data_IF_583438664365
#
_entry.id   IF_583438664365
#
_cell.length_a   1.000
_cell.length_b   1.000
_cell.length_c   1.000
_cell.angle_alpha   90.00
_cell.angle_beta   90.00
_cell.angle_gamma   90.00
#
_symmetry.space_group_name_H-M   'P 1'
#
loop_
_entity.id
_entity.type
_entity.pdbx_description
1 polymer ?
#
# COMPACT_ATOMS: atom_id res chain seq x y z
N UNK A 1 17.02 -32.42 9.85
CA UNK A 1 16.26 -31.46 9.37
C UNK A 1 16.54 -30.51 9.69
N UNK A 2 17.28 -28.98 9.19
CA UNK A 2 17.38 -27.86 9.21
C UNK A 2 16.16 -26.99 9.22
N UNK A 3 15.77 -26.14 10.31
CA UNK A 3 14.36 -25.66 10.69
C UNK A 3 14.80 -24.52 9.11
N UNK A 4 14.18 -24.60 7.88
CA UNK A 4 13.75 -23.38 7.01
C UNK A 4 13.20 -22.85 7.25
N UNK A 5 12.60 -21.58 7.23
CA UNK A 5 12.44 -20.12 7.64
C UNK A 5 11.77 -20.49 6.46
N UNK A 6 10.09 -19.73 6.15
CA UNK A 6 9.41 -19.69 4.99
C UNK A 6 9.22 -18.07 4.69
N UNK A 7 9.49 -17.86 3.98
CA UNK A 7 9.41 -16.19 3.08
C UNK A 7 8.42 -15.22 4.13
N UNK A 8 6.96 -15.65 4.50
CA UNK A 8 6.09 -15.65 4.77
C UNK A 8 6.51 -15.42 6.34
N UNK A 9 7.45 -15.99 7.12
CA UNK A 9 7.68 -15.72 8.54
C UNK A 9 8.82 -14.53 8.33
N UNK A 10 9.74 -14.96 7.46
CA UNK A 10 10.80 -13.18 6.87
C UNK A 10 9.95 -11.93 6.63
N UNK A 11 8.87 -12.22 5.92
CA UNK A 11 7.42 -10.45 5.84
C UNK A 11 7.43 -10.34 7.10
N UNK A 12 6.70 -11.50 8.03
CA UNK A 12 6.56 -10.68 9.06
C UNK A 12 7.61 -10.70 10.31
N UNK A 13 8.49 -10.69 10.44
CA UNK A 13 9.52 -10.51 10.84
C UNK A 13 9.68 -9.22 10.72
N UNK A 14 9.69 -9.06 9.05
CA UNK A 14 10.21 -7.45 8.68
C UNK A 14 9.57 -6.52 8.59
N UNK A 15 8.01 -7.04 8.82
CA UNK A 15 6.97 -6.02 8.99
C UNK A 15 7.07 -5.42 10.71
N UNK A 16 7.18 -6.66 11.28
CA UNK A 16 7.53 -6.19 12.73
C UNK A 16 8.41 -5.01 13.29
N UNK A 17 9.79 -5.65 12.60
CA UNK A 17 10.65 -4.66 12.81
C UNK A 17 10.41 -3.31 12.50
N UNK A 18 9.94 -3.24 11.35
CA UNK A 18 9.93 -1.88 10.48
C UNK A 18 9.12 -1.15 11.71
N UNK A 19 7.60 -1.62 12.04
CA UNK A 19 6.46 -1.12 12.53
C UNK A 19 7.31 -0.65 14.17
N UNK A 20 8.48 -1.30 14.44
CA UNK A 20 8.93 -0.78 15.71
C UNK A 20 9.86 0.34 15.82
N UNK A 21 10.51 0.08 14.61
CA UNK A 21 11.78 1.33 14.23
C UNK A 21 11.06 2.40 13.89
N UNK A 22 9.98 1.95 12.93
CA UNK A 22 8.95 3.22 12.88
C UNK A 22 8.15 4.13 14.53
N UNK A 23 7.66 3.39 15.32
CA UNK A 23 7.28 3.70 15.87
C UNK A 23 8.17 4.36 17.08
N UNK A 24 9.85 3.79 17.36
CA UNK A 24 10.51 4.52 17.80
C UNK A 24 10.78 5.95 17.39
N UNK A 25 10.96 6.49 15.82
CA UNK A 25 11.02 7.19 15.58
C UNK A 25 10.08 8.61 15.23
N UNK A 26 8.72 7.99 15.09
CA UNK A 26 7.40 8.81 15.08
C UNK A 26 6.20 8.14 16.14
N UNK A 27 6.64 8.85 17.34
CA UNK A 27 5.71 8.43 18.74
C UNK A 27 4.50 8.57 18.31
N UNK A 28 3.59 9.64 17.56
CA UNK A 28 2.24 9.62 16.99
C UNK A 28 2.25 8.22 16.46
N UNK A 29 2.66 7.64 15.72
CA UNK A 29 2.54 6.58 14.70
C UNK A 29 2.09 5.36 16.14
N UNK A 30 2.67 5.29 17.35
CA UNK A 30 2.17 4.11 18.55
C UNK A 30 0.68 4.76 18.65
N UNK A 31 0.94 6.01 19.16
CA UNK A 31 -0.72 6.54 19.23
C UNK A 31 -1.65 5.92 18.27
N UNK A 32 -1.79 6.05 17.14
CA UNK A 32 -2.48 6.20 16.31
C UNK A 32 -3.00 4.14 16.12
N UNK A 33 -1.53 3.33 16.58
CA UNK A 33 -1.95 1.84 16.62
C UNK A 33 -2.85 1.77 17.78
N UNK A 34 -2.73 2.50 19.05
CA UNK A 34 -3.73 2.12 19.76
C UNK A 34 -5.14 2.55 19.45
N UNK A 35 -5.42 3.55 18.97
CA UNK A 35 -6.45 4.08 18.64
C UNK A 35 -6.73 3.23 17.96
N UNK A 36 -6.41 2.97 16.84
CA UNK A 36 -6.92 1.79 15.30
C UNK A 36 -7.62 0.33 16.45
N UNK A 37 -6.58 -0.02 17.00
CA UNK A 37 -6.78 -1.27 17.87
C UNK A 37 -8.94 -1.14 18.71
N UNK A 38 -8.39 0.14 19.63
CA UNK A 38 -9.88 0.62 20.18
C UNK A 38 -10.74 0.36 19.18
N UNK A 39 -10.90 1.37 18.03
CA UNK A 39 -11.82 0.90 17.27
C UNK A 39 -12.20 0.20 16.54
N UNK A 40 -11.42 -1.16 15.81
CA UNK A 40 -11.62 -2.35 15.59
C UNK A 40 -12.27 -2.98 16.55
N UNK A 41 -11.96 -3.21 17.81
CA UNK A 41 -12.59 -3.64 18.80
C UNK A 41 -13.98 -3.46 19.15
N UNK A 42 -14.29 -2.23 19.09
CA UNK A 42 -15.27 -1.35 19.41
C UNK A 42 -16.36 -2.04 18.00
N UNK A 43 -16.41 -2.02 16.66
CA UNK A 43 -16.54 -2.53 15.92
C UNK A 43 -16.84 -3.85 15.92
N UNK A 44 -16.27 -4.91 16.04
CA UNK A 44 -16.21 -6.24 16.28
C UNK A 44 -17.13 -6.67 17.30
N UNK A 45 -17.32 -5.78 18.48
CA UNK A 45 -18.35 -5.94 19.50
C UNK A 45 -19.55 -5.66 19.39
N UNK A 46 -19.54 -4.68 18.48
CA UNK A 46 -20.33 -3.52 17.80
C UNK A 46 -21.69 -4.63 16.59
N UNK A 47 -20.90 -5.29 15.92
CA UNK A 47 -21.39 -6.03 14.91
C UNK A 47 -20.99 -7.54 14.56
N UNK A 48 -21.42 -8.22 15.53
CA UNK A 48 -20.79 -9.78 15.79
C UNK A 48 -20.99 -10.77 14.20
N UNK A 49 -21.88 -10.01 13.36
CA UNK A 49 -22.18 -10.75 11.54
C UNK A 49 -20.85 -10.39 11.32
N UNK A 50 -20.12 -9.27 11.27
CA UNK A 50 -18.44 -9.09 10.66
C UNK A 50 -17.63 -9.55 11.05
N UNK A 51 -17.81 -10.09 12.32
CA UNK A 51 -16.63 -10.66 13.22
C UNK A 51 -16.51 -12.08 12.80
N UNK A 52 -18.10 -12.59 12.35
CA UNK A 52 -17.78 -13.89 12.08
C UNK A 52 -17.45 -14.25 10.71
N UNK A 53 -18.22 -13.20 10.09
CA UNK A 53 -17.52 -13.52 8.53
C UNK A 53 -16.21 -13.07 8.24
N UNK A 54 -15.24 -12.13 9.30
CA UNK A 54 -13.70 -12.06 9.45
C UNK A 54 -12.94 -13.39 9.85
N UNK A 55 -13.86 -14.01 10.82
CA UNK A 55 -13.83 -15.01 11.14
C UNK A 55 -13.29 -16.02 10.30
N UNK A 56 -14.37 -16.42 9.99
CA UNK A 56 -14.58 -17.42 8.85
C UNK A 56 -13.65 -17.54 7.37
N UNK A 57 -13.50 -16.26 7.28
CA UNK A 57 -12.26 -15.94 5.77
C UNK A 57 -10.64 -15.87 6.61
N UNK A 58 -10.33 -16.11 8.03
CA UNK A 58 -8.72 -15.90 8.24
C UNK A 58 -8.33 -15.35 8.17
N UNK A 59 -9.49 -13.98 8.06
CA UNK A 59 -8.96 -12.56 8.32
C UNK A 59 -8.58 -11.80 9.82
N UNK A 60 -9.24 -11.76 10.53
CA UNK A 60 -9.10 -11.54 12.03
C UNK A 60 -7.42 -11.66 12.37
N UNK A 61 -6.59 -12.86 12.09
CA UNK A 61 -5.72 -12.75 12.61
C UNK A 61 -4.68 -11.80 11.66
N UNK A 62 -4.71 -11.55 10.57
CA UNK A 62 -4.04 -10.65 9.54
C UNK A 62 -4.31 -9.00 9.73
N UNK A 63 -5.43 -8.03 10.32
CA UNK A 63 -6.37 -7.40 10.60
C UNK A 63 -5.28 -6.77 12.02
N UNK A 64 -4.83 -7.69 13.03
CA UNK A 64 -4.01 -6.56 13.54
C UNK A 64 -2.18 -6.50 13.35
N UNK A 65 -2.17 -7.07 12.53
CA UNK A 65 -0.81 -6.93 12.02
C UNK A 65 -0.45 -6.45 10.64
N UNK A 66 -1.58 -6.03 9.69
CA UNK A 66 -1.92 -5.16 8.62
C UNK A 66 -1.47 -4.22 8.34
N UNK A 67 -0.10 -3.97 7.49
CA UNK A 67 0.16 -2.37 7.66
C UNK A 67 0.73 -2.38 6.02
N UNK A 68 1.15 -1.53 5.64
CA UNK A 68 1.74 -1.04 4.34
C UNK A 68 2.39 -0.08 4.49
N UNK A 69 3.91 0.64 3.67
CA UNK A 69 4.74 1.09 3.47
C UNK A 69 4.85 1.85 2.41
N UNK A 70 5.72 3.33 2.68
CA UNK A 70 5.58 3.52 1.08
C UNK A 70 7.37 4.49 1.34
N UNK A 71 7.96 3.94 0.09
CA UNK A 71 9.14 4.58 0.49
C UNK A 71 9.48 4.79 -1.90
N UNK A 72 10.48 5.71 -1.46
CA UNK A 72 10.91 6.38 -3.08
C UNK A 72 12.25 6.11 -3.08
N UNK A 73 13.28 5.45 -4.29
CA UNK A 73 13.91 5.26 -4.34
C UNK A 73 14.43 6.30 -5.77
N UNK A 74 15.58 7.03 -6.12
CA UNK A 74 16.51 7.60 -7.05
C UNK A 74 16.97 7.03 -8.35
N UNK A 75 17.17 5.84 -8.05
CA UNK A 75 18.05 5.48 -9.34
C UNK A 75 17.46 3.73 -9.75
N UNK A 76 17.25 3.02 -10.96
CA UNK A 76 16.85 1.98 -11.16
C UNK A 76 17.97 1.09 -10.51
N UNK A 77 18.86 1.11 -10.43
CA UNK A 77 19.84 -0.10 -10.00
C UNK A 77 19.00 0.06 -8.30
N UNK A 78 18.74 1.04 -7.54
CA UNK A 78 18.34 1.14 -6.27
C UNK A 78 16.50 -0.03 -6.67
N UNK A 79 15.75 0.32 -7.65
CA UNK A 79 14.83 -0.41 -7.59
C UNK A 79 14.92 -1.95 -7.61
N UNK A 80 15.84 -2.24 -8.93
CA UNK A 80 16.18 -3.44 -9.08
C UNK A 80 16.22 -4.52 -7.83
N UNK A 81 17.25 -3.75 -7.13
CA UNK A 81 17.78 -4.27 -5.81
C UNK A 81 16.83 -4.68 -4.51
N UNK A 82 16.02 -3.55 -4.32
CA UNK A 82 14.86 -3.44 -3.73
C UNK A 82 14.07 -4.70 -4.32
N UNK A 83 13.95 -5.08 -5.28
CA UNK A 83 12.68 -6.36 -6.10
C UNK A 83 13.19 -7.32 -5.44
N UNK A 84 14.67 -7.86 -5.16
CA UNK A 84 15.41 -9.05 -4.86
C UNK A 84 15.00 -8.93 -3.66
N UNK A 85 15.61 -8.04 -2.97
CA UNK A 85 15.12 -8.01 -1.22
C UNK A 85 13.84 -7.95 -1.14
N UNK A 86 12.47 -8.13 -1.87
CA UNK A 86 11.45 -7.99 -1.55
C UNK A 86 11.15 -9.45 -1.78
N UNK A 87 11.47 -9.92 -3.23
CA UNK A 87 11.57 -11.44 -3.34
C UNK A 87 11.93 -12.34 -2.46
N UNK A 88 13.19 -12.35 -1.37
CA UNK A 88 12.74 -12.93 -0.29
C UNK A 88 11.85 -12.90 0.41
N UNK A 89 11.03 -12.09 0.85
CA UNK A 89 10.23 -12.05 1.40
C UNK A 89 8.87 -12.44 0.86
N UNK A 90 8.66 -12.82 -0.11
CA UNK A 90 7.70 -13.48 -1.16
C UNK A 90 6.61 -12.24 -1.33
N UNK A 91 7.44 -10.86 -1.58
CA UNK A 91 7.09 -9.91 -2.37
C UNK A 91 7.14 -9.56 -3.37
N UNK A 92 6.08 -9.57 -4.43
CA UNK A 92 6.64 -9.51 -5.90
C UNK A 92 5.79 -7.77 -6.08
N UNK A 93 6.27 -7.39 -7.27
CA UNK A 93 5.81 -6.07 -8.16
C UNK A 93 4.46 -6.29 -8.80
N UNK A 94 3.31 -5.67 -7.97
CA UNK A 94 2.01 -5.31 -8.55
C UNK A 94 1.70 -4.36 -8.47
N UNK A 95 1.21 -4.35 -10.15
CA UNK A 95 0.33 -2.83 -10.81
C UNK A 95 1.54 -1.86 -11.43
N UNK A 96 1.10 -1.34 -11.81
CA UNK A 96 1.77 0.02 -12.16
C UNK A 96 0.83 1.23 -12.06
N UNK A 97 1.64 2.58 -11.45
CA UNK A 97 1.16 3.73 -10.68
C UNK A 97 2.11 4.70 -11.68
N UNK A 98 1.59 5.58 -12.20
CA UNK A 98 1.97 6.51 -13.01
C UNK A 98 1.19 8.23 -12.79
N UNK A 99 2.55 8.35 -11.28
CA UNK A 99 1.63 9.84 -10.76
C UNK A 99 2.59 10.86 -11.55
N UNK A 100 3.01 10.86 -12.58
CA UNK A 100 3.19 12.12 -13.18
C UNK A 100 2.03 12.92 -14.13
N UNK A 101 1.16 11.88 -14.07
CA UNK A 101 -0.31 12.79 -14.16
C UNK A 101 -0.97 13.57 -13.45
N UNK A 102 -0.53 13.06 -12.02
CA UNK A 102 -0.96 14.27 -10.80
C UNK A 102 0.46 15.16 -10.76
N UNK A 103 1.34 15.34 -11.29
CA UNK A 103 2.47 16.61 -11.50
C UNK A 103 3.56 15.63 -10.40
N UNK A 104 3.48 14.68 -9.70
CA UNK A 104 4.51 14.40 -8.87
C UNK A 104 5.61 13.49 -9.77
N UNK A 105 7.21 14.15 -9.69
CA UNK A 105 8.07 13.11 -10.49
C UNK A 105 8.36 12.03 -10.49
N UNK A 106 7.38 11.00 -10.23
CA UNK A 106 7.63 9.29 -10.02
C UNK A 106 6.80 8.87 -11.07
N UNK A 107 7.12 7.40 -10.77
CA UNK A 107 5.99 6.43 -11.17
C UNK A 107 6.34 5.18 -10.26
N UNK A 108 5.27 4.03 -9.89
CA UNK A 108 5.33 3.28 -8.97
C UNK A 108 4.90 1.68 -8.89
N UNK A 109 5.65 1.00 -8.01
CA UNK A 109 4.56 -0.08 -8.04
C UNK A 109 4.48 -1.03 -6.60
N UNK A 110 3.56 -1.88 -6.35
CA UNK A 110 3.57 -2.21 -4.85
C UNK A 110 4.13 -3.31 -4.82
N UNK A 111 5.22 -4.00 -4.13
CA UNK A 111 5.83 -4.96 -3.61
C UNK A 111 4.85 -5.83 -2.53
N UNK A 112 4.45 -7.12 -2.93
CA UNK A 112 3.43 -7.42 -1.68
C UNK A 112 3.48 -8.87 -1.99
N UNK A 113 2.45 -9.86 -1.49
CA UNK A 113 2.32 -11.06 -1.29
C UNK A 113 1.43 -11.56 -2.44
N UNK A 114 0.90 -12.67 -3.13
CA UNK A 114 0.00 -12.54 -4.03
C UNK A 114 -0.59 -13.97 -4.10
N UNK A 115 -0.57 -14.71 -3.05
CA UNK A 115 -0.94 -15.67 -2.53
C UNK A 115 -1.64 -15.60 -1.31
N UNK A 116 -3.14 -16.74 -1.93
CA UNK A 116 -4.03 -16.73 -0.81
C UNK A 116 -3.73 -16.73 0.85
N UNK A 117 -2.94 -17.31 0.72
CA UNK A 117 -2.62 -18.15 2.32
C UNK A 117 -1.36 -17.33 2.97
N UNK A 118 -0.36 -16.63 1.77
CA UNK A 118 0.73 -15.61 2.37
C UNK A 118 0.18 -14.56 2.52
N UNK A 119 -1.12 -13.48 2.17
CA UNK A 119 -2.06 -12.69 2.27
C UNK A 119 -2.56 -12.88 3.49
N UNK A 120 -3.52 -14.14 3.86
CA UNK A 120 -4.10 -13.90 5.22
C UNK A 120 -3.00 -14.38 6.46
N UNK A 121 -1.90 -14.29 6.22
CA UNK A 121 -0.82 -14.46 7.31
C UNK A 121 -0.29 -13.50 7.50
N UNK A 122 0.03 -12.71 6.80
CA UNK A 122 0.78 -11.62 6.57
C UNK A 122 0.87 -10.57 5.37
N UNK A 123 -0.18 -10.02 5.14
CA UNK A 123 -0.30 -8.75 3.87
C UNK A 123 0.14 -7.74 3.67
N UNK A 124 1.94 -7.68 4.51
CA UNK A 124 2.70 -6.05 4.35
C UNK A 124 2.98 -6.52 2.99
N UNK A 125 2.21 -4.79 2.28
CA UNK A 125 3.07 -4.13 1.64
C UNK A 125 3.55 -2.77 1.37
N UNK A 126 3.90 -2.98 0.58
CA UNK A 126 5.26 -1.14 -0.03
C UNK A 126 5.21 -1.21 -0.89
N UNK A 127 4.56 0.04 -0.95
CA UNK A 127 4.71 0.79 -2.25
C UNK A 127 5.56 2.08 -2.72
N UNK A 128 6.42 1.29 -3.33
CA UNK A 128 7.88 1.80 -4.19
C UNK A 128 7.98 3.08 -5.34
N UNK A 129 8.21 4.16 -4.89
CA UNK A 129 8.13 4.93 -6.20
C UNK A 129 9.55 5.08 -7.01
N UNK A 130 9.66 5.29 -7.88
CA UNK A 130 10.95 5.51 -8.66
C UNK A 130 11.15 7.15 -9.24
N UNK A 131 11.88 7.82 -8.33
CA UNK A 131 12.00 9.13 -8.74
C UNK A 131 12.37 9.30 -11.09
N UNK A 132 11.89 9.85 -11.31
CA UNK A 132 11.95 10.19 -12.77
C UNK A 132 12.71 11.73 -13.06
N UNK A 133 14.20 11.62 -12.98
CA UNK A 133 14.86 12.83 -13.16
C UNK A 133 14.76 13.41 -14.41
N UNK A 134 13.58 12.72 -16.12
CA UNK A 134 14.10 13.62 -16.73
C UNK A 134 12.63 14.32 -16.69
N UNK A 135 12.08 14.26 -15.59
CA UNK A 135 11.18 15.25 -15.46
C UNK A 135 10.98 16.10 -14.69
N UNK A 136 13.04 17.06 -14.14
CA UNK A 136 13.32 17.76 -13.56
C UNK A 136 13.85 19.02 -14.69
N UNK A 137 12.68 20.31 -14.62
CA UNK A 137 13.32 20.99 -15.66
C UNK A 137 14.29 21.77 -16.34
N UNK A 138 15.07 21.69 -14.83
CA UNK A 138 16.77 22.66 -14.92
C UNK A 138 17.67 21.42 -15.04
N UNK A 139 18.20 21.44 -16.32
CA UNK A 139 19.14 20.81 -16.29
C UNK A 139 20.24 20.79 -15.93
N UNK A 140 20.36 21.73 -15.00
CA UNK A 140 21.51 21.78 -14.13
C UNK A 140 21.49 21.10 -12.87
N UNK A 141 20.41 21.60 -12.04
CA UNK A 141 19.34 20.84 -11.02
C UNK A 141 19.81 19.14 -11.86
N UNK A 142 19.18 18.93 -12.52
CA UNK A 142 19.29 17.37 -12.84
C UNK A 142 20.17 16.56 -12.96
N UNK A 143 21.44 17.28 -13.56
CA UNK A 143 22.66 16.43 -13.73
C UNK A 143 23.26 16.25 -12.18
N UNK A 144 23.01 17.63 -11.27
CA UNK A 144 23.45 17.71 -9.96
C UNK A 144 22.77 16.29 -8.94
N UNK A 145 21.05 16.23 -9.42
CA UNK A 145 20.75 15.31 -8.87
C UNK A 145 20.96 13.91 -9.35
N UNK A 146 21.40 13.58 -10.34
CA UNK A 146 22.19 12.42 -10.98
C UNK A 146 23.39 11.78 -10.33
N UNK A 147 24.66 12.98 -10.02
CA UNK A 147 25.81 12.96 -9.34
C UNK A 147 25.68 12.41 -8.11
N UNK A 148 24.53 13.33 -7.16
CA UNK A 148 24.67 12.60 -5.88
C UNK A 148 24.18 10.87 -5.41
N UNK A 149 23.33 10.65 -6.59
CA UNK A 149 22.10 9.53 -6.62
C UNK A 149 23.35 8.48 -6.93
N UNK A 150 23.99 9.15 -7.80
CA UNK A 150 25.25 7.82 -8.41
C UNK A 150 26.52 7.48 -7.25
N UNK A 151 26.43 8.35 -6.28
CA UNK A 151 27.13 8.18 -5.04
C UNK A 151 27.05 7.54 -4.16
N UNK A 152 26.02 7.12 -3.86
CA UNK A 152 25.08 6.43 -2.48
C UNK A 152 25.35 4.83 -3.10
N UNK A 153 25.17 4.94 -1.93
CA UNK A 153 24.75 2.83 -1.97
C UNK A 153 23.41 2.77 -0.69
N UNK A 154 22.35 2.24 -1.25
CA UNK A 154 21.48 2.74 0.23
C UNK A 154 21.25 1.15 0.89
N UNK A 155 21.82 0.36 0.58
CA UNK A 155 21.99 -1.28 1.17
C UNK A 155 23.48 -1.36 1.50
N UNK A 156 23.31 -2.04 3.23
CA UNK A 156 24.80 -2.36 3.38
C UNK A 156 24.97 -3.21 2.72
N UNK A 157 26.65 -3.42 3.00
CA UNK A 157 27.84 -4.56 2.14
C UNK A 157 26.85 -5.88 2.32
N UNK A 158 26.89 -6.37 3.63
CA UNK A 158 25.83 -7.42 4.29
C UNK A 158 24.49 -7.64 4.25
N UNK A 159 23.68 -6.77 4.38
CA UNK A 159 22.64 -6.97 2.96
C UNK A 159 22.98 -7.82 1.69
N UNK A 160 23.79 -6.96 0.84
CA UNK A 160 24.20 -7.74 -0.27
C UNK A 160 24.53 -8.58 -0.53
N UNK A 161 25.29 -9.42 0.27
CA UNK A 161 25.82 -10.37 0.27
C UNK A 161 24.68 -11.38 0.76
N UNK A 162 23.89 -11.46 2.03
CA UNK A 162 22.82 -12.04 2.15
C UNK A 162 22.10 -11.95 0.60
N UNK A 163 21.90 -10.80 -0.02
CA UNK A 163 20.84 -11.17 -1.33
C UNK A 163 21.84 -12.37 -1.98
N UNK A 164 22.99 -12.23 -2.35
CA UNK A 164 23.61 -12.91 -3.26
C UNK A 164 23.66 -14.73 -2.19
N UNK A 165 23.77 -14.35 -1.26
CA UNK A 165 23.59 -15.92 -0.78
C UNK A 165 21.94 -16.71 -0.57
N UNK A 166 21.47 -15.87 -0.70
CA UNK A 166 19.77 -16.24 -1.00
C UNK A 166 19.40 -16.69 -2.09
N UNK A 167 19.80 -15.84 -3.00
CA UNK A 167 19.92 -16.30 -4.35
C UNK A 167 20.46 -18.09 -4.85
N UNK A 168 21.86 -17.97 -4.61
CA UNK A 168 22.27 -19.45 -4.65
C UNK A 168 22.25 -20.53 -3.96
N UNK A 169 21.69 -20.41 -2.73
CA UNK A 169 20.89 -21.50 -1.79
C UNK A 169 19.75 -21.43 -1.97
N UNK A 170 18.57 -20.54 -2.52
CA UNK A 170 17.41 -20.78 -2.39
C UNK A 170 16.24 -20.73 -1.57
N UNK A 171 17.58 -20.71 -0.10
CA UNK A 171 16.61 -20.29 1.55
C UNK A 171 17.50 -19.57 2.16
N UNK A 172 17.14 -19.81 3.10
CA UNK A 172 17.75 -18.98 4.54
C UNK A 172 17.70 -19.64 5.84
N UNK A 173 18.31 -20.25 6.66
CA UNK A 173 18.36 -20.49 8.17
C UNK A 173 17.87 -19.43 9.08
N UNK A 174 17.40 -19.25 9.79
CA UNK A 174 16.59 -18.76 10.86
C UNK A 174 17.85 -17.93 11.11
N UNK A 175 18.79 -17.94 11.59
CA UNK A 175 19.84 -16.84 11.67
C UNK A 175 20.03 -15.77 11.08
N UNK A 176 20.75 -16.49 9.35
CA UNK A 176 20.82 -15.83 8.12
C UNK A 176 19.31 -14.83 8.18
N UNK A 177 18.14 -15.06 8.33
CA UNK A 177 17.17 -14.67 8.09
C UNK A 177 16.60 -13.55 9.13
N UNK A 178 17.41 -14.13 10.33
CA UNK A 178 17.23 -12.30 11.50
C UNK A 178 18.26 -11.32 11.03
N UNK A 179 19.29 -12.24 10.75
CA UNK A 179 20.55 -10.96 10.04
C UNK A 179 19.91 -10.57 9.05
N UNK A 180 19.28 -10.67 8.23
CA UNK A 180 18.89 -10.18 6.35
C UNK A 180 17.69 -8.83 7.21
N UNK A 181 16.47 -9.42 8.27
CA UNK A 181 16.08 -8.42 8.61
C UNK A 181 16.44 -7.01 9.19
N UNK A 182 17.52 -7.44 10.24
CA UNK A 182 18.24 -6.12 10.42
C UNK A 182 18.89 -5.48 9.40
N UNK A 183 19.97 -5.96 8.80
CA UNK A 183 20.69 -5.25 7.58
C UNK A 183 19.61 -4.53 6.60
N UNK A 184 18.38 -5.44 6.21
CA UNK A 184 17.26 -4.66 5.16
C UNK A 184 17.08 -3.62 6.09
N UNK A 185 16.20 -3.46 7.03
CA UNK A 185 16.17 -2.34 7.92
C UNK A 185 17.04 -1.12 8.07
N UNK A 186 18.15 -0.97 8.01
CA UNK A 186 19.18 0.11 7.81
C UNK A 186 18.91 0.48 6.24
N UNK A 187 18.19 -0.18 5.40
CA UNK A 187 17.92 0.70 4.39
C UNK A 187 17.04 1.86 4.60
N UNK A 188 16.00 1.63 5.46
CA UNK A 188 14.54 2.80 5.46
C UNK A 188 14.93 2.70 6.76
N UNK A 189 15.66 3.29 7.42
CA UNK A 189 15.75 3.92 8.74
C UNK A 189 16.07 5.80 8.48
N UNK A 190 15.43 6.60 9.54
CA UNK A 190 15.67 7.43 8.94
C UNK A 190 17.44 8.11 9.31
N UNK A 191 17.83 9.33 9.03
CA UNK A 191 18.80 10.21 8.93
C UNK A 191 18.54 11.33 9.11
N UNK A 192 19.29 12.13 10.22
CA UNK A 192 19.21 13.41 10.14
C UNK A 192 20.22 14.12 9.42
N UNK A 193 21.59 13.75 9.31
CA UNK A 193 22.00 13.84 8.15
C UNK A 193 21.92 14.11 6.93
N UNK A 194 21.79 15.24 6.17
CA UNK A 194 21.50 15.39 4.69
C UNK A 194 22.79 14.93 3.70
N UNK A 195 23.37 14.68 2.79
CA UNK A 195 24.16 14.15 2.04
C UNK A 195 24.83 15.32 1.13
N UNK A 196 24.03 16.55 1.42
CA UNK A 196 24.29 17.57 0.84
C UNK A 196 24.21 19.04 1.65
N UNK A 197 24.80 19.88 0.72
CA UNK A 197 24.98 21.40 1.40
C UNK A 197 23.59 21.83 1.54
N UNK A 198 23.35 23.06 2.08
CA UNK A 198 21.72 23.62 2.56
C UNK A 198 21.45 24.06 1.23
N UNK A 199 22.58 24.81 0.34
CA UNK A 199 22.22 24.98 -0.78
C UNK A 199 21.96 24.45 -2.12
N UNK A 200 22.51 23.49 -2.34
CA UNK A 200 22.13 22.57 -2.93
C UNK A 200 20.60 21.76 -2.56
N UNK A 201 20.42 21.75 -1.17
CA UNK A 201 18.89 21.03 -0.63
C UNK A 201 17.97 22.22 -1.29
N UNK A 202 18.14 23.54 -0.68
CA UNK A 202 17.35 24.25 -0.85
C UNK A 202 16.72 24.27 -2.41
N UNK A 203 17.83 24.36 -3.25
CA UNK A 203 17.69 24.52 -4.73
C UNK A 203 16.46 23.25 -5.06
N UNK A 204 16.67 21.65 -4.61
CA UNK A 204 16.11 20.70 -5.00
C UNK A 204 14.82 20.74 -4.70
N UNK A 205 14.90 21.53 -3.29
CA UNK A 205 13.54 21.50 -2.48
C UNK A 205 12.57 22.31 -3.19
N UNK A 206 12.73 23.47 -3.63
CA UNK A 206 12.46 24.45 -4.46
C UNK A 206 11.78 24.17 -5.74
N UNK A 207 12.58 22.97 -6.40
CA UNK A 207 12.35 22.45 -7.34
C UNK A 207 10.51 21.29 -7.44
N UNK A 208 11.06 20.91 -6.36
CA UNK A 208 10.13 20.11 -5.85
C UNK A 208 10.73 18.95 -4.66
N UNK A 209 9.73 19.29 -3.29
CA UNK A 209 9.82 18.61 -2.52
C UNK A 209 10.63 17.40 -2.09
N UNK A 210 9.75 16.54 -3.06
CA UNK A 210 9.63 15.41 -3.08
C UNK A 210 11.19 14.85 -3.77
N UNK A 211 11.94 15.63 -4.69
CA UNK A 211 13.35 15.46 -5.38
C UNK A 211 13.93 15.59 -3.91
N UNK A 212 14.06 16.77 -3.39
CA UNK A 212 14.92 16.95 -2.11
C UNK A 212 14.70 15.57 -0.56
N UNK A 213 13.60 14.98 -0.89
CA UNK A 213 13.06 13.80 -0.13
C UNK A 213 14.15 12.84 -0.46
N UNK A 214 14.40 12.66 -1.68
CA UNK A 214 14.81 11.48 -2.32
C UNK A 214 16.41 11.64 -2.44
N UNK A 215 16.63 12.77 -3.14
CA UNK A 215 18.04 12.98 -3.22
C UNK A 215 19.09 13.55 -2.40
N UNK A 216 18.62 14.03 -1.50
CA UNK A 216 19.05 14.37 -0.40
C UNK A 216 19.60 13.54 1.20
N UNK A 217 19.39 12.72 1.12
CA UNK A 217 19.65 11.64 2.04
C UNK A 217 20.28 10.38 1.82
N UNK A 218 20.87 9.82 2.87
CA UNK A 218 21.53 8.75 2.52
C UNK A 218 20.51 7.31 2.37
N UNK A 219 19.85 7.18 2.36
CA UNK A 219 18.65 6.12 2.29
C UNK A 219 17.53 6.16 1.48
N UNK A 220 16.81 5.60 1.65
CA UNK A 220 15.41 5.77 1.21
C UNK A 220 14.42 5.64 2.44
N UNK A 221 14.57 5.91 3.49
CA UNK A 221 13.45 6.45 4.56
C UNK A 221 11.91 5.88 4.30
N UNK A 222 11.32 5.38 5.25
CA UNK A 222 9.83 5.55 5.41
C UNK A 222 9.23 6.45 5.06
N UNK A 223 7.91 7.02 4.36
CA UNK A 223 7.82 8.24 4.09
C UNK A 223 6.64 8.06 5.05
N UNK A 224 5.75 7.34 5.38
CA UNK A 224 4.54 6.67 6.24
C UNK A 224 4.65 5.02 6.32
N UNK A 225 4.25 4.49 7.30
CA UNK A 225 3.68 3.32 7.72
C UNK A 225 2.23 3.40 8.08
N UNK A 226 1.06 2.80 7.58
CA UNK A 226 -0.04 2.66 7.61
C UNK A 226 -0.76 1.61 8.10
N UNK A 227 -1.69 1.78 9.39
CA UNK A 227 -2.37 0.30 9.48
C UNK A 227 -4.03 0.56 9.03
N UNK A 228 -4.46 -1.13 8.98
CA UNK A 228 -5.83 -0.65 9.05
C UNK A 228 -6.54 -1.07 9.97
N UNK A 229 -8.07 -0.04 9.76
CA UNK A 229 -8.68 0.24 10.47
C UNK A 229 -10.47 -0.45 9.73
N UNK A 230 -10.92 -0.61 10.46
CA UNK A 230 -12.49 -1.27 9.88
C UNK A 230 -13.80 0.10 10.03
N UNK A 231 -13.01 0.92 10.78
CA UNK A 231 -14.24 2.58 10.38
C UNK A 231 -13.16 3.44 10.86
N UNK A 232 -12.96 3.69 9.68
CA UNK A 232 -11.96 5.10 9.39
C UNK A 232 -12.63 6.10 9.80
N UNK A 233 -13.83 6.47 9.71
CA UNK A 233 -14.66 7.88 10.07
C UNK A 233 -14.57 7.75 11.34
N UNK A 234 -14.59 6.88 12.38
CA UNK A 234 -14.65 6.98 13.73
C UNK A 234 -13.06 7.12 14.17
N UNK A 235 -12.19 6.45 13.48
CA UNK A 235 -11.02 7.23 13.68
C UNK A 235 -10.54 8.21 13.64
N UNK A 236 -11.13 8.54 12.24
CA UNK A 236 -11.04 10.23 12.21
C UNK A 236 -11.14 10.88 13.13
N UNK A 237 -12.48 11.08 13.38
CA UNK A 237 -13.48 11.73 14.69
C UNK A 237 -12.70 11.51 16.16
N UNK A 238 -11.95 10.53 16.44
CA UNK A 238 -11.15 10.45 17.77
C UNK A 238 -9.97 10.85 17.75
N UNK A 239 -9.45 10.83 16.42
CA UNK A 239 -7.52 11.61 16.48
C UNK A 239 -7.53 12.66 17.03
N UNK A 240 -8.24 14.02 16.59
CA UNK A 240 -8.34 15.31 17.61
C UNK A 240 -8.05 14.99 19.68
N UNK A 241 -8.34 13.82 19.71
CA UNK A 241 -8.50 13.93 21.30
C UNK A 241 -7.83 12.48 21.68
N UNK A 242 -6.56 12.03 20.78
CA UNK A 242 -5.59 11.65 20.58
C UNK A 242 -4.01 12.73 20.44
N UNK A 243 -4.41 13.72 20.28
CA UNK A 243 -3.37 14.66 19.55
C UNK A 243 -2.78 14.55 18.54
N UNK A 244 -3.73 13.60 17.44
CA UNK A 244 -3.44 13.76 16.18
C UNK A 244 -4.32 14.35 15.33
N UNK A 245 -3.67 15.77 14.52
CA UNK A 245 -4.90 16.05 13.82
C UNK A 245 -4.45 15.84 11.85
N UNK A 246 -6.04 15.08 11.41
CA UNK A 246 -6.02 14.74 10.39
C UNK A 246 -6.05 16.06 9.80
N UNK A 247 -6.17 15.37 7.84
CA UNK A 247 -6.55 16.09 7.47
C UNK A 247 -7.77 16.04 7.39
N UNK A 248 -8.43 16.82 6.52
CA UNK A 248 -10.15 17.09 6.59
C UNK A 248 -10.63 16.27 5.29
N UNK A 249 -9.87 15.93 4.33
CA UNK A 249 -10.35 15.27 3.44
C UNK A 249 -10.11 13.68 3.56
N UNK A 250 -11.03 12.54 3.72
CA UNK A 250 -10.94 11.20 3.42
C UNK A 250 -10.74 10.94 1.91
N UNK A 251 -10.20 10.02 1.39
CA UNK A 251 -9.83 10.02 -0.08
C UNK A 251 -10.77 8.55 -0.05
N UNK A 252 -10.73 8.47 -1.67
CA UNK A 252 -11.52 7.04 -1.67
C UNK A 252 -12.86 7.08 -2.20
N UNK A 253 -13.81 5.83 -1.91
CA UNK A 253 -15.28 5.75 -1.37
C UNK A 253 -15.87 6.84 -0.99
N UNK A 254 -17.26 7.42 -0.52
CA UNK A 254 -17.88 7.46 0.49
C UNK A 254 -18.00 6.44 1.49
N UNK A 255 -18.80 6.39 2.64
CA UNK A 255 -18.90 5.31 3.16
C UNK A 255 -20.02 4.79 2.79
N UNK A 256 -19.95 3.27 2.98
CA UNK A 256 -20.73 2.30 2.20
C UNK A 256 -20.89 1.12 3.46
N UNK A 257 -21.90 0.23 2.90
CA UNK A 257 -22.03 -0.84 3.78
C UNK A 257 -21.18 -1.92 3.35
N UNK A 258 -21.09 -2.21 2.03
CA UNK A 258 -20.37 -2.62 1.47
C UNK A 258 -19.20 -1.87 0.68
N UNK A 259 -17.95 -1.87 1.50
CA UNK A 259 -16.92 -1.00 1.36
C UNK A 259 -16.08 -1.70 -0.17
N UNK A 260 -15.48 -0.57 -1.13
CA UNK A 260 -14.69 -1.02 -2.30
C UNK A 260 -13.49 -0.23 -2.17
N UNK A 261 -12.84 -1.32 -2.73
CA UNK A 261 -10.79 -0.49 -2.53
C UNK A 261 -10.71 -0.19 -1.51
N UNK A 262 -10.59 1.24 -1.08
CA UNK A 262 -9.78 1.58 0.53
C UNK A 262 -10.26 2.95 0.57
N UNK A 263 -10.33 3.32 1.88
CA UNK A 263 -10.80 4.70 2.29
C UNK A 263 -9.42 4.75 3.12
N UNK A 264 -8.98 6.31 2.60
CA UNK A 264 -7.46 6.91 3.63
C UNK A 264 -7.45 8.31 3.77
N UNK A 265 -6.79 8.56 5.00
CA UNK A 265 -6.15 9.66 5.19
C UNK A 265 -5.11 9.77 5.60
N UNK A 266 -4.69 11.36 5.85
CA UNK A 266 -3.70 11.13 6.63
C UNK A 266 -2.85 12.51 7.50
N UNK A 267 -2.11 12.38 8.52
CA UNK A 267 -1.82 13.34 9.01
C UNK A 267 -0.61 14.25 9.12
N UNK A 268 -0.23 15.41 9.88
CA UNK A 268 1.19 15.71 10.09
C UNK A 268 1.71 15.18 10.80
N UNK A 269 3.01 13.86 10.86
CA UNK A 269 3.09 13.03 12.22
C UNK A 269 4.54 14.04 12.99
N UNK A 270 5.47 14.23 12.01
CA UNK A 270 6.46 14.64 12.94
C UNK A 270 7.21 16.16 11.22
N UNK A 271 8.26 17.24 11.91
CA UNK A 271 8.54 17.70 11.08
C UNK A 271 9.99 17.34 12.15
N UNK A 272 11.32 17.15 11.55
CA UNK A 272 12.38 16.35 12.03
C UNK A 272 13.06 17.49 11.44
N UNK A 273 14.33 17.87 12.80
CA UNK A 273 15.24 18.72 11.95
C UNK A 273 16.80 18.65 11.33
N UNK A 274 17.09 18.66 10.02
CA UNK A 274 18.19 18.08 9.45
C UNK A 274 19.46 19.46 9.26
N UNK A 275 20.46 18.18 9.67
CA UNK A 275 21.57 19.06 9.24
C UNK A 275 22.50 18.66 8.09
N UNK A 276 22.83 20.35 7.66
CA UNK A 276 23.28 19.93 6.27
C UNK A 276 25.02 19.77 6.20
N UNK A 277 25.92 19.45 5.53
CA UNK A 277 27.47 19.46 5.51
C UNK A 277 27.71 20.60 5.48
N UNK A 278 28.46 21.29 6.36
CA UNK A 278 28.79 22.01 7.07
C UNK A 278 28.46 22.98 8.29
N UNK A 279 27.70 21.94 9.39
CA UNK A 279 26.78 22.22 10.28
C UNK A 279 25.63 23.33 10.35
N UNK A 280 24.97 23.35 9.02
CA UNK A 280 23.87 24.30 8.90
C UNK A 280 22.46 23.36 9.56
N UNK A 281 21.81 24.12 10.26
CA UNK A 281 21.01 23.90 10.57
C UNK A 281 19.49 23.72 9.74
N UNK A 282 18.49 23.14 9.40
CA UNK A 282 16.91 22.86 8.82
C UNK A 282 15.97 22.75 9.31
N UNK A 283 15.26 22.32 8.72
CA UNK A 283 14.63 21.40 8.89
C UNK A 283 13.53 20.66 7.96
N UNK A 284 12.77 19.37 7.71
CA UNK A 284 12.44 18.52 6.37
C UNK A 284 11.20 18.19 7.29
N UNK A 285 10.36 18.39 6.11
CA UNK A 285 8.95 17.65 6.52
C UNK A 285 8.75 16.39 5.73
N UNK A 286 9.51 15.03 5.92
CA UNK A 286 9.07 13.73 5.45
C UNK A 286 8.03 13.32 5.74
N UNK A 287 7.75 13.18 7.08
CA UNK A 287 7.12 12.48 7.85
C UNK A 287 5.71 12.45 8.15
N UNK A 288 4.70 11.74 7.62
CA UNK A 288 3.37 11.76 7.62
C UNK A 288 2.60 10.77 8.41
N UNK A 289 1.75 10.64 9.14
CA UNK A 289 1.22 9.40 9.30
C UNK A 289 0.22 9.08 8.35
N UNK A 290 -0.79 7.85 8.47
CA UNK A 290 -1.15 7.50 7.53
C UNK A 290 -2.51 6.08 8.16
N UNK A 291 -3.93 6.09 7.71
CA UNK A 291 -4.54 5.12 8.03
C UNK A 291 -5.77 4.95 6.83
N UNK A 292 -5.48 3.70 6.77
CA UNK A 292 -6.64 3.10 5.66
C UNK A 292 -7.51 1.85 6.01
N UNK A 293 -8.89 1.88 5.24
CA UNK A 293 -9.98 0.87 5.75
C UNK A 293 -9.76 0.44 4.10
N UNK A 294 -9.33 -0.86 4.30
CA UNK A 294 -9.69 -1.39 2.56
C UNK A 294 -11.20 -2.34 3.01
N UNK A 295 -11.90 -2.28 1.53
CA UNK A 295 -13.01 -2.97 1.16
C UNK A 295 -12.46 -3.80 0.41
N UNK A 296 -13.56 -4.05 -0.40
CA UNK A 296 -13.52 -5.30 -1.50
C UNK A 296 -13.05 -5.02 -2.95
N UNK A 297 -12.05 -5.98 -3.50
CA UNK A 297 -11.36 -5.40 -4.78
C UNK A 297 -12.10 -5.70 -5.84
N UNK A 298 -12.54 -4.64 -6.84
CA UNK A 298 -13.27 -4.30 -7.91
C UNK A 298 -12.72 -5.14 -9.29
N UNK A 299 -13.66 -5.52 -9.98
CA UNK A 299 -13.75 -6.14 -11.52
C UNK A 299 -13.08 -4.93 -12.42
N UNK A 300 -12.49 -5.29 -13.86
CA UNK A 300 -11.91 -4.23 -14.63
C UNK A 300 -13.45 -3.63 -15.02
N UNK A 301 -14.85 -3.93 -15.01
CA UNK A 301 -15.76 -3.23 -14.41
C UNK A 301 -16.79 -2.39 -13.73
N UNK A 302 -16.31 -2.98 -12.24
CA UNK A 302 -16.02 -2.32 -11.01
C UNK A 302 -15.58 -0.80 -11.00
N UNK A 303 -14.38 -1.24 -11.26
CA UNK A 303 -13.20 -0.17 -11.80
C UNK A 303 -13.57 1.06 -12.32
N UNK A 304 -13.95 1.02 -13.56
CA UNK A 304 -14.45 1.85 -14.89
C UNK A 304 -15.79 2.60 -14.15
N UNK A 305 -17.07 2.16 -13.45
CA UNK A 305 -17.80 2.69 -12.52
C UNK A 305 -17.41 3.35 -11.67
N UNK A 306 -16.65 2.99 -10.75
CA UNK A 306 -15.90 3.69 -9.75
C UNK A 306 -15.02 5.04 -10.18
N UNK A 307 -14.61 5.25 -10.94
CA UNK A 307 -13.38 6.39 -11.75
C UNK A 307 -14.64 7.23 -12.29
N UNK A 308 -15.75 6.42 -13.12
CA UNK A 308 -16.85 7.02 -13.73
C UNK A 308 -17.48 8.36 -12.90
N UNK A 309 -18.09 8.02 -11.99
CA UNK A 309 -18.49 8.21 -10.43
C UNK A 309 -17.51 9.51 -10.13
N UNK A 310 -16.22 8.80 -9.41
CA UNK A 310 -15.20 9.92 -8.78
C UNK A 310 -14.82 11.19 -9.55
N UNK A 311 -15.32 10.76 -10.88
CA UNK A 311 -14.72 11.43 -11.95
C UNK A 311 -16.08 13.23 -11.92
N UNK A 312 -16.77 12.30 -12.09
CA UNK A 312 -18.49 12.86 -12.27
C UNK A 312 -18.44 13.81 -10.74
N UNK A 313 -17.93 13.24 -9.28
CA UNK A 313 -17.52 13.84 -8.23
C UNK A 313 -17.12 15.14 -7.90
N UNK A 314 -16.13 15.40 -8.77
CA UNK A 314 -14.72 15.86 -8.85
C UNK A 314 -14.28 16.10 -7.29
N UNK A 315 -13.24 17.29 -6.89
CA UNK A 315 -12.51 17.78 -6.25
C UNK A 315 -13.13 18.38 -5.34
N UNK A 316 -13.70 18.34 -4.01
CA UNK A 316 -14.08 19.02 -2.86
C UNK A 316 -13.34 19.76 -2.01
N UNK A 317 -13.26 21.33 -1.63
CA UNK A 317 -13.21 21.90 -0.67
C UNK A 317 -12.68 21.82 0.70
N UNK A 318 -14.40 21.40 1.09
CA UNK A 318 -14.28 21.12 2.25
C UNK A 318 -14.84 19.39 2.64
N UNK A 319 -14.25 19.04 3.73
CA UNK A 319 -14.43 16.65 3.99
C UNK A 319 -16.42 16.85 3.89
N UNK A 320 -16.89 17.50 4.49
CA UNK A 320 -18.74 17.15 5.20
C UNK A 320 -19.29 17.37 3.70
N UNK A 321 -19.37 18.45 2.95
CA UNK A 321 -20.21 19.10 1.39
C UNK A 321 -19.41 17.63 0.61
N UNK A 322 -18.01 17.77 -0.01
CA UNK A 322 -17.74 16.55 -0.80
C UNK A 322 -17.92 15.59 -0.06
N UNK A 323 -18.12 15.06 0.88
CA UNK A 323 -18.14 13.46 1.31
C UNK A 323 -19.86 13.44 1.28
N UNK A 324 -21.09 14.29 1.55
CA UNK A 324 -22.40 14.49 1.20
C UNK A 324 -22.34 14.10 -0.37
N UNK A 325 -21.89 15.24 -1.33
CA UNK A 325 -22.04 15.03 -2.84
C UNK A 325 -21.44 13.46 -3.13
N UNK A 326 -20.42 13.38 -2.81
CA UNK A 326 -19.68 11.81 -3.14
C UNK A 326 -20.53 10.84 -2.82
N UNK A 327 -21.49 10.91 -1.34
CA UNK A 327 -22.50 9.82 -1.21
C UNK A 327 -23.61 10.14 -2.09
N UNK A 328 -24.29 11.36 -2.50
CA UNK A 328 -25.35 10.92 -3.62
C UNK A 328 -24.93 10.60 -5.05
N UNK A 329 -23.64 10.88 -5.47
CA UNK A 329 -23.06 10.32 -6.94
C UNK A 329 -22.81 9.08 -6.95
N UNK A 330 -22.08 8.51 -5.76
CA UNK A 330 -22.18 7.03 -5.37
C UNK A 330 -23.34 6.07 -4.88
N UNK A 331 -24.22 6.80 -5.04
CA UNK A 331 -25.82 6.02 -5.01
C UNK A 331 -25.88 4.95 -6.02
N UNK A 332 -25.40 5.06 -7.28
CA UNK A 332 -25.17 4.67 -8.36
C UNK A 332 -24.32 3.17 -8.58
N UNK A 333 -23.39 3.37 -7.46
CA UNK A 333 -22.85 2.22 -7.27
C UNK A 333 -22.97 0.95 -6.26
N UNK A 334 -24.08 0.05 -6.77
CA UNK A 334 -24.86 -0.92 -5.80
C UNK A 334 -23.82 -0.91 -4.08
N UNK A 335 -24.55 -1.01 -3.53
CA UNK A 335 -24.18 -1.38 -1.87
C UNK A 335 -24.62 -3.00 -1.37
N UNK A 336 -24.51 -3.61 -2.29
CA UNK A 336 -25.06 -4.81 -1.62
C UNK A 336 -24.05 -5.61 -2.59
N UNK A 337 -23.66 -6.76 -1.48
CA UNK A 337 -22.67 -7.93 -2.33
C UNK A 337 -23.65 -8.99 -3.13
N UNK A 338 -25.03 -9.26 -3.21
CA UNK A 338 -25.68 -9.83 -4.00
C UNK A 338 -25.73 -8.94 -5.01
N UNK A 339 -25.71 -7.56 -5.37
CA UNK A 339 -26.05 -6.94 -6.61
C UNK A 339 -24.57 -6.60 -7.23
N UNK A 340 -23.70 -6.42 -6.38
CA UNK A 340 -22.04 -6.51 -6.84
C UNK A 340 -21.69 -7.99 -7.33
N UNK A 341 -21.99 -8.55 -6.80
CA UNK A 341 -21.37 -9.87 -7.50
C UNK A 341 -22.46 -10.73 -8.62
N UNK A 342 -23.48 -10.15 -8.96
CA UNK A 342 -24.90 -10.50 -9.89
C UNK A 342 -24.59 -9.17 -11.02
N UNK A 343 -24.03 -8.21 -11.02
CA UNK A 343 -23.34 -7.20 -12.02
C UNK A 343 -21.46 -7.62 -12.04
N UNK A 344 -21.08 -8.41 -11.73
CA UNK A 344 -19.35 -8.70 -11.95
C UNK A 344 -18.45 -7.52 -11.79
N UNK A 345 -19.40 -6.87 -10.30
CA UNK A 345 -18.79 -5.56 -10.41
C UNK A 345 -17.42 -5.45 -9.31
N UNK A 346 -17.72 -6.92 -8.09
CA UNK A 346 -16.29 -7.37 -7.70
C UNK A 346 -15.82 -8.43 -7.13
N UNK A 347 -15.21 -8.86 -6.93
CA UNK A 347 -14.19 -10.33 -6.63
C UNK A 347 -14.54 -10.76 -5.47
N UNK A 348 -15.16 -12.13 -5.25
CA UNK A 348 -15.58 -13.17 -4.57
C UNK A 348 -15.00 -14.61 -4.12
N UNK A 349 -14.29 -14.61 -2.79
CA UNK A 349 -14.16 -16.14 -2.84
C UNK A 349 -14.92 -16.98 -2.22
N UNK A 350 -15.21 -18.15 -2.92
CA UNK A 350 -16.04 -19.14 -2.51
C UNK A 350 -15.62 -20.16 -2.10
N UNK A 351 -16.37 -20.19 -0.58
CA UNK A 351 -15.97 -21.43 0.03
C UNK A 351 -17.97 -22.21 0.44
N UNK A 352 -17.93 -23.99 0.08
CA UNK A 352 -18.67 -24.49 0.82
C UNK A 352 -18.94 -24.46 2.36
N UNK A 353 -20.12 -24.63 2.65
CA UNK A 353 -20.67 -24.53 4.24
C UNK A 353 -20.60 -26.01 4.61
N UNK A 354 -20.01 -26.98 5.91
CA UNK A 354 -20.48 -27.95 5.81
C UNK A 354 -21.55 -28.93 5.26
N UNK A 355 -23.07 -27.60 5.47
CA UNK A 355 -24.06 -28.41 4.92
C UNK A 355 -23.72 -28.62 3.11
N UNK A 356 -23.32 -27.70 2.71
CA UNK A 356 -22.69 -27.96 1.23
C UNK A 356 -21.88 -29.10 0.89
N UNK A 357 -20.83 -29.15 1.56
CA UNK A 357 -20.19 -30.09 1.56
C UNK A 357 -20.68 -31.36 1.48
N UNK A 358 -21.74 -31.59 2.38
CA UNK A 358 -22.60 -33.06 2.53
C UNK A 358 -23.64 -33.13 1.03
N UNK A 359 -23.76 -31.77 0.21
CA UNK A 359 -24.84 -31.73 -0.94
C UNK A 359 -23.58 -31.97 -2.13
N UNK A 360 -22.61 -31.58 -2.15
CA UNK A 360 -21.60 -31.33 -3.18
C UNK A 360 -21.78 -32.30 -4.31
N UNK A 361 -22.25 -33.01 -4.29
CA UNK A 361 -23.09 -34.09 -5.79
C UNK A 361 -23.96 -33.54 -6.19
N UNK A 362 -25.04 -32.63 -5.49
CA UNK A 362 -25.58 -31.83 -6.16
C UNK A 362 -25.53 -30.57 -7.11
N UNK A 363 -23.72 -30.32 -7.54
CA UNK A 363 -23.24 -29.34 -8.09
C UNK A 363 -23.01 -29.39 -9.64
N UNK A 364 -23.08 -28.55 -10.24
CA UNK A 364 -22.39 -28.86 -11.51
C UNK A 364 -21.83 -27.34 -11.54
N UNK A 365 -20.76 -27.77 -12.76
CA UNK A 365 -19.68 -26.80 -13.55
C UNK A 365 -20.74 -25.57 -14.23
N UNK A 366 -20.59 -24.60 -13.75
CA UNK A 366 -21.13 -23.44 -14.32
C UNK A 366 -22.38 -23.12 -13.54
N UNK A 367 -22.88 -23.83 -13.14
CA UNK A 367 -23.81 -23.27 -12.05
C UNK A 367 -23.72 -22.09 -11.54
N UNK A 368 -25.10 -21.03 -11.28
CA UNK A 368 -25.19 -19.97 -10.54
C UNK A 368 -25.08 -19.93 -9.34
N UNK A 369 -24.40 -19.86 -8.26
CA UNK A 369 -24.05 -19.84 -7.45
C UNK A 369 -24.64 -18.97 -6.37
N UNK A 370 -25.45 -17.79 -7.04
CA UNK A 370 -26.98 -17.34 -6.42
C UNK A 370 -27.75 -18.07 -5.51
N UNK A 371 -28.36 -19.04 -6.14
CA UNK A 371 -29.22 -20.13 -5.58
C UNK A 371 -28.66 -20.78 -4.18
N UNK A 372 -27.27 -21.52 -4.82
CA UNK A 372 -26.57 -22.29 -3.25
C UNK A 372 -26.27 -21.64 -2.26
N UNK A 373 -25.96 -20.20 -2.65
CA UNK A 373 -26.40 -19.00 -1.39
C UNK A 373 -27.15 -18.78 -0.88
N UNK A 374 -28.18 -19.03 -1.66
CA UNK A 374 -30.21 -18.68 -0.50
C UNK A 374 -30.08 -19.59 -0.22
N UNK A 375 -29.60 -21.06 -0.35
CA UNK A 375 -29.49 -22.33 0.56
C UNK A 375 -28.64 -22.40 1.88
N UNK A 376 -27.38 -21.64 2.12
CA UNK A 376 -26.53 -21.61 2.80
C UNK A 376 -25.78 -22.68 2.26
N UNK A 377 -25.51 -23.16 1.07
CA UNK A 377 -24.57 -24.67 0.35
C UNK A 377 -23.40 -24.12 0.63
N UNK A 378 -23.03 -22.65 -0.01
CA UNK A 378 -21.86 -22.10 -0.20
C UNK A 378 -21.86 -20.57 0.25
N UNK A 379 -20.47 -20.13 0.93
CA UNK A 379 -20.88 -18.64 1.08
C UNK A 379 -19.87 -17.97 0.21
N UNK A 380 -20.33 -16.73 -0.36
CA UNK A 380 -19.81 -16.25 -1.41
C UNK A 380 -19.10 -14.75 -0.29
N UNK A 381 -17.65 -14.65 0.45
CA UNK A 381 -16.74 -13.65 1.10
C UNK A 381 -16.30 -12.75 -0.22
N UNK A 382 -16.76 -11.38 -0.21
CA UNK A 382 -15.62 -10.46 -0.61
C UNK A 382 -14.21 -10.67 -0.85
N UNK A 383 -13.16 -10.34 -1.60
CA UNK A 383 -12.09 -10.57 -1.68
C UNK A 383 -11.52 -9.40 -1.50
N UNK A 384 -11.02 -9.21 -0.16
CA UNK A 384 -10.26 -7.95 -0.04
C UNK A 384 -9.13 -7.15 -0.76
N UNK A 385 -9.13 -5.64 -1.15
CA UNK A 385 -8.47 -5.02 -2.02
C UNK A 385 -7.09 -4.90 -1.75
N UNK A 386 -5.95 -5.61 -1.74
CA UNK A 386 -4.77 -5.54 -1.52
C UNK A 386 -3.83 -4.35 -1.88
N UNK A 387 -4.21 -3.53 -3.08
CA UNK A 387 -3.42 -2.57 -3.74
C UNK A 387 -4.01 -1.20 -3.60
N UNK A 388 -3.60 0.13 -4.03
CA UNK A 388 -3.63 1.08 -3.49
C UNK A 388 -4.62 1.73 -4.66
N UNK A 389 -4.97 3.30 -4.55
CA UNK A 389 -5.69 4.15 -5.73
C UNK A 389 -5.21 4.81 -6.83
N UNK A 390 -5.71 4.71 -7.83
CA UNK A 390 -4.21 4.67 -8.73
C UNK A 390 -4.43 6.71 -9.17
N UNK A 391 -5.03 7.15 -8.73
CA UNK A 391 -5.47 8.75 -8.71
C UNK A 391 -5.32 9.25 -7.23
N UNK A 392 -5.56 8.55 -5.97
CA UNK A 392 -5.77 9.53 -4.65
C UNK A 392 -4.44 8.99 -4.22
N UNK A 393 -3.27 8.45 -4.64
CA UNK A 393 -1.98 8.35 -4.10
C UNK A 393 -1.27 9.74 -4.03
N UNK A 394 -1.94 10.43 -5.55
CA UNK A 394 -1.50 11.37 -5.38
C UNK A 394 -1.69 12.86 -4.52
N UNK A 395 -3.62 12.52 -4.86
CA UNK A 395 -3.93 13.39 -3.61
C UNK A 395 -3.19 13.67 -2.59
N UNK A 396 -3.13 12.49 -2.15
CA UNK A 396 -2.07 12.01 -0.67
C UNK A 396 -0.82 12.70 -0.97
N UNK A 397 -0.04 12.50 -1.76
CA UNK A 397 1.39 12.82 -2.36
C UNK A 397 2.09 14.96 -2.40
N UNK A 398 0.69 15.01 -3.24
CA UNK A 398 0.53 16.48 -3.61
C UNK A 398 0.03 17.33 -2.16
N UNK A 399 -0.54 16.83 -0.81
CA UNK A 399 -1.24 17.30 -0.17
C UNK A 399 0.14 17.53 1.21
N UNK A 400 0.81 16.20 0.96
CA UNK A 400 2.18 15.97 2.04
C UNK A 400 3.10 16.64 1.31
N UNK A 401 3.04 17.06 0.21
CA UNK A 401 4.24 18.38 -0.44
C UNK A 401 3.77 19.38 0.17
N UNK A 402 2.05 19.91 0.27
CA UNK A 402 1.82 21.49 0.22
C UNK A 402 1.93 21.75 -1.35
N UNK A 403 2.28 21.51 -2.70
CA UNK A 403 2.66 21.76 -3.47
C UNK A 403 0.70 22.29 -4.19
N UNK A 404 0.83 23.72 -4.94
CA UNK A 404 -0.40 24.23 -5.50
C UNK A 404 -0.13 22.92 -7.40
N UNK A 405 -1.32 22.65 -8.12
CA UNK A 405 -1.56 22.19 -8.67
C UNK A 405 -1.00 22.85 -10.09
N UNK A 406 0.29 21.79 -10.46
CA UNK A 406 0.85 22.32 -11.76
C UNK A 406 0.48 20.99 -12.75
N UNK A 407 -0.50 20.96 -13.75
CA UNK A 407 -0.70 19.36 -14.77
C UNK A 407 0.28 19.83 -15.27
N UNK A 408 1.72 18.73 -15.14
CA UNK A 408 2.00 18.53 -16.62
C UNK A 408 2.16 17.97 -17.77
N UNK A 409 2.32 18.15 -18.70
CA UNK A 409 2.20 16.81 -19.96
C UNK A 409 2.32 15.64 -20.10
N UNK A 410 1.76 14.60 -20.83
CA UNK A 410 1.73 13.00 -21.10
C UNK A 410 2.97 13.05 -21.63
N UNK A 411 3.38 11.68 -20.88
CA UNK A 411 4.30 10.48 -21.56
C UNK A 411 4.04 9.15 -21.74
N UNK A 412 3.70 9.13 -22.66
CA UNK A 412 3.01 7.55 -23.21
C UNK A 412 4.11 6.44 -22.79
N UNK A 413 5.11 6.37 -22.70
CA UNK A 413 6.48 5.62 -22.48
C UNK A 413 7.06 5.05 -20.56
N UNK A 414 5.73 5.21 -19.86
CA UNK A 414 6.47 5.51 -18.80
C UNK A 414 6.59 4.21 -18.04
N UNK A 415 5.36 2.94 -18.49
CA UNK A 415 5.51 1.65 -18.31
C UNK A 415 6.86 1.15 -18.36
N UNK A 416 6.73 0.58 -19.64
CA UNK A 416 7.85 -0.15 -20.34
C UNK A 416 9.33 0.07 -19.57
N UNK A 417 9.76 1.66 -19.24
CA UNK A 417 10.62 2.26 -18.68
C UNK A 417 11.04 2.01 -17.33
N UNK A 418 9.86 1.39 -16.64
CA UNK A 418 9.92 1.14 -15.22
C UNK A 418 9.96 -0.39 -15.26
N UNK A 419 9.57 -1.10 -15.83
CA UNK A 419 9.63 -2.56 -16.16
C UNK A 419 11.11 -2.83 -16.45
N UNK A 420 11.52 -1.82 -17.23
CA UNK A 420 13.15 -2.27 -17.73
C UNK A 420 14.02 -1.52 -16.73
N UNK A 421 14.11 -0.67 -15.50
CA UNK A 421 14.49 -0.35 -14.57
C UNK A 421 14.17 -1.26 -13.57
N UNK A 422 12.96 -1.76 -13.39
CA UNK A 422 12.59 -2.92 -12.41
C UNK A 422 12.99 -4.08 -12.73
N UNK A 423 13.55 -4.62 -14.39
CA UNK A 423 14.27 -6.12 -14.33
C UNK A 423 13.43 -6.71 -14.24
N UNK A 424 12.04 -6.79 -14.72
CA UNK A 424 11.06 -7.34 -14.70
C UNK A 424 9.56 -6.99 -14.96
N UNK A 425 8.69 -7.60 -15.67
CA UNK A 425 7.04 -7.33 -15.73
C UNK A 425 6.44 -6.92 -14.44
N UNK A 426 5.43 -6.23 -14.44
CA UNK A 426 4.98 -5.94 -13.15
C UNK A 426 3.62 -7.01 -13.25
N UNK A 427 3.04 -7.84 -12.07
CA UNK A 427 1.83 -8.22 -12.24
C UNK A 427 0.63 -7.26 -12.25
N UNK A 428 -0.27 -7.88 -13.28
CA UNK A 428 -1.79 -7.34 -13.10
C UNK A 428 -2.41 -7.76 -12.25
N UNK A 429 -2.86 -7.03 -11.16
CA UNK A 429 -3.88 -7.47 -10.11
C UNK A 429 -5.01 -7.62 -10.45
N UNK A 430 -5.74 -7.22 -11.22
CA UNK A 430 -7.13 -7.91 -12.23
C UNK A 430 -6.68 -9.20 -12.52
N UNK A 431 -5.85 -9.84 -12.75
CA UNK A 431 -5.68 -11.02 -13.44
C UNK A 431 -5.61 -12.14 -12.11
N UNK A 432 -4.95 -11.47 -11.25
CA UNK A 432 -4.60 -12.14 -9.26
C UNK A 432 -5.66 -12.29 -9.18
N UNK A 433 -6.69 -11.03 -9.01
CA UNK A 433 -8.06 -11.19 -8.41
C UNK A 433 -8.92 -12.44 -8.56
N UNK A 434 -8.73 -12.18 -10.29
CA UNK A 434 -9.77 -13.19 -10.68
C UNK A 434 -9.01 -14.73 -10.58
N UNK A 435 -7.51 -15.06 -10.60
CA UNK A 435 -7.24 -16.41 -10.40
C UNK A 435 -7.71 -16.57 -9.14
N UNK A 436 -7.63 -16.03 -7.95
CA UNK A 436 -8.00 -16.26 -6.58
C UNK A 436 -9.57 -16.42 -6.47
N UNK A 437 -10.80 -15.54 -6.96
CA UNK A 437 -11.66 -15.83 -7.56
C UNK A 437 -12.05 -17.15 -7.88
N UNK A 438 -11.56 -17.55 -9.10
CA UNK A 438 -11.58 -19.00 -9.97
C UNK A 438 -11.27 -20.39 -9.04
N UNK A 439 -9.88 -19.98 -8.79
CA UNK A 439 -9.53 -21.15 -7.59
C UNK A 439 -10.28 -21.46 -6.88
N UNK A 440 -11.20 -20.17 -5.79
CA UNK A 440 -12.52 -20.84 -5.12
C UNK A 440 -13.32 -21.18 -5.56
N UNK A 441 -13.88 -20.87 -6.30
CA UNK A 441 -15.04 -21.49 -7.47
C UNK A 441 -14.73 -23.26 -7.84
N UNK A 442 -13.17 -23.47 -8.15
CA UNK A 442 -13.10 -24.96 -8.93
C UNK A 442 -12.90 -25.24 -7.32
N UNK A 443 -12.38 -24.85 -6.65
CA UNK A 443 -12.76 -25.75 -5.04
C UNK A 443 -13.82 -26.20 -4.53
N UNK A 444 -14.74 -25.30 -5.01
CA UNK A 444 -16.58 -25.62 -4.63
C UNK A 444 -17.29 -26.48 -5.48
N UNK A 445 -16.82 -26.42 -7.02
CA UNK A 445 -17.02 -27.59 -8.04
C UNK A 445 -18.07 -26.66 -8.77
N UNK A 446 -17.94 -25.51 -8.60
CA UNK A 446 -18.26 -24.24 -9.67
C UNK A 446 -18.02 -24.13 -10.88
N UNK A 447 -16.82 -24.61 -11.06
CA UNK A 447 -16.15 -24.38 -12.53
C UNK A 447 -15.41 -25.72 -12.75
#
# INVERSE_FOLDING_TARGET
MANTITADDIREHFSQAMSAMYQQEVPQYGTLLELVADVNLAVLENNPLLHEQLANADELARLNVERHGAIRVGTAQELSTLRRMFAIMGMYPVSYYDLSQAGVPVHSTAFRPIEDAALCRNPFRIFTSLLRLELIENVVLRERAAEILSHRNIFTPRCLELLDLHESEGQFTDAQAHEFVQEALETFRWHRHATVDQETYLALHNEHRLIADVVCFPGCHINHLTPRTLDIDRVQELMPKYGIEPKILIEGPPRREVPVLLRQTSFKALEEPVLFAGEHKGTHTARFGEIEQRGVALTPKGRELYDSLLAQAGTGKDNLTHQLHLREIFSAFPDSEMLMRRQELAYFRYRLTPAGEAHRHAFRPGDDPQPLIERGWVVAQPITYEDFLPVSAAGIFQSNLGNETQARSHGNASRDAFEDALGCPVYDEFTLYQEAETRSKQRCGLL
#
